data_IF_621208795623
#
_entry.id   IF_621208795623
#
_cell.length_a   1.000
_cell.length_b   1.000
_cell.length_c   1.000
_cell.angle_alpha   90.00
_cell.angle_beta   90.00
_cell.angle_gamma   90.00
#
_symmetry.space_group_name_H-M   'P 1'
#
loop_
_entity.id
_entity.type
_entity.pdbx_description
1 polymer ?
#
# COMPACT_ATOMS: atom_id res chain seq x y z
N UNK A 1 -3.08 21.07 1.71
CA UNK A 1 -3.95 21.27 0.18
C UNK A 1 -5.11 21.47 0.69
N UNK A 2 -6.15 22.03 2.25
CA UNK A 2 -7.04 21.96 2.50
C UNK A 2 -7.92 21.20 1.72
N UNK A 3 -8.30 20.03 1.33
CA UNK A 3 -9.11 18.96 1.27
C UNK A 3 -9.30 18.26 2.49
N UNK A 4 -10.54 17.90 2.54
CA UNK A 4 -10.62 17.36 3.86
C UNK A 4 -11.29 16.01 3.85
N UNK A 5 -11.85 15.01 4.52
CA UNK A 5 -12.02 13.57 4.65
C UNK A 5 -14.02 13.60 4.19
N UNK A 6 -14.03 15.08 5.04
CA UNK A 6 -15.60 15.00 4.55
C UNK A 6 -15.86 15.66 3.20
N UNK A 7 -15.01 16.22 2.73
CA UNK A 7 -14.82 16.99 1.50
C UNK A 7 -14.90 15.48 0.51
N UNK A 8 -13.58 14.91 0.74
CA UNK A 8 -13.68 13.47 -0.15
C UNK A 8 -15.08 12.47 -0.29
N UNK A 9 -15.84 12.40 1.20
CA UNK A 9 -17.04 11.38 0.85
C UNK A 9 -18.36 11.99 0.24
N UNK A 10 -18.50 13.61 0.36
CA UNK A 10 -19.31 14.30 -0.33
C UNK A 10 -18.76 14.14 -1.75
N UNK A 11 -17.94 14.73 -2.75
CA UNK A 11 -17.56 14.18 -3.31
C UNK A 11 -17.83 12.75 -4.02
N UNK A 12 -17.41 11.76 -3.59
CA UNK A 12 -17.60 10.39 -3.68
C UNK A 12 -19.24 10.28 -3.99
N UNK A 13 -20.21 10.83 -3.08
CA UNK A 13 -21.82 10.22 -2.88
C UNK A 13 -21.99 11.30 -4.11
N UNK A 14 -21.34 12.31 -4.70
CA UNK A 14 -22.07 13.24 -5.81
C UNK A 14 -21.99 12.93 -6.91
N UNK A 15 -20.28 11.84 -7.33
CA UNK A 15 -19.81 11.63 -8.28
C UNK A 15 -20.57 10.17 -8.60
N UNK A 16 -21.09 9.42 -7.59
CA UNK A 16 -21.56 8.27 -7.50
C UNK A 16 -23.33 8.71 -8.43
N UNK A 17 -23.46 9.25 -7.59
CA UNK A 17 -25.43 9.93 -7.50
C UNK A 17 -25.41 10.53 -9.30
N UNK A 18 -24.25 10.55 -10.13
CA UNK A 18 -24.04 11.39 -11.62
C UNK A 18 -23.36 10.42 -12.47
N UNK A 19 -23.50 8.55 -11.85
CA UNK A 19 -23.09 7.48 -12.35
C UNK A 19 -21.62 7.80 -12.97
N UNK A 20 -20.77 8.56 -12.34
CA UNK A 20 -19.01 8.74 -12.85
C UNK A 20 -18.12 7.67 -12.06
N UNK A 21 -17.49 6.98 -12.81
CA UNK A 21 -16.50 6.09 -12.42
C UNK A 21 -15.12 6.82 -11.42
N UNK A 22 -14.86 6.45 -10.35
CA UNK A 22 -13.87 7.12 -10.04
C UNK A 22 -12.61 5.90 -9.26
N UNK A 23 -11.63 6.47 -9.63
CA UNK A 23 -10.54 5.93 -8.75
C UNK A 23 -9.88 6.55 -8.00
N UNK A 24 -9.67 5.76 -6.65
CA UNK A 24 -9.17 6.29 -5.52
C UNK A 24 -7.77 6.55 -5.41
N UNK A 25 -7.02 7.02 -5.17
CA UNK A 25 -5.23 7.06 -4.98
C UNK A 25 -5.09 7.24 -3.45
N UNK A 26 -4.28 6.16 -2.55
CA UNK A 26 -4.52 6.30 -1.62
C UNK A 26 -2.65 6.22 -1.35
N UNK A 27 -2.02 6.99 -0.25
CA UNK A 27 -0.54 7.00 0.12
C UNK A 27 -0.72 6.60 1.58
N UNK A 28 0.80 5.54 1.86
CA UNK A 28 0.74 5.34 3.28
C UNK A 28 2.36 5.41 3.60
N UNK A 29 2.30 5.22 4.21
CA UNK A 29 3.85 5.35 5.07
C UNK A 29 4.27 7.21 5.27
N UNK A 30 3.52 7.55 5.36
CA UNK A 30 3.37 8.77 5.98
C UNK A 30 4.15 9.14 7.04
N UNK A 31 4.78 10.73 7.62
CA UNK A 31 5.22 10.98 9.17
C UNK A 31 4.16 10.68 9.78
N UNK A 32 3.92 9.81 10.68
CA UNK A 32 2.79 9.75 11.83
C UNK A 32 2.25 8.42 11.38
N UNK A 33 2.54 7.40 10.51
CA UNK A 33 1.96 5.74 10.46
C UNK A 33 2.23 5.22 11.42
N UNK A 34 1.53 4.98 11.49
CA UNK A 34 1.19 3.56 12.17
C UNK A 34 -0.37 2.39 11.67
N UNK A 35 -0.08 1.12 12.77
CA UNK A 35 -1.50 0.54 12.37
C UNK A 35 -2.42 1.08 12.64
N UNK A 36 -2.40 1.93 13.58
CA UNK A 36 -4.46 2.27 13.40
C UNK A 36 -4.32 3.28 12.74
N UNK A 37 -3.53 4.11 11.88
CA UNK A 37 -3.61 4.94 10.85
C UNK A 37 -4.04 4.33 9.25
N UNK A 38 -3.30 3.35 9.17
CA UNK A 38 -3.05 2.15 8.06
C UNK A 38 -4.64 1.47 8.14
N UNK A 39 -5.10 0.67 9.75
CA UNK A 39 -6.57 0.57 9.56
C UNK A 39 -7.85 1.46 9.31
N UNK A 40 -7.49 2.74 9.78
CA UNK A 40 -8.28 4.04 9.24
C UNK A 40 -8.26 3.75 8.06
N UNK A 41 -7.43 4.45 7.45
CA UNK A 41 -7.30 4.48 5.92
C UNK A 41 -7.67 3.60 4.68
N UNK A 42 -7.72 2.24 5.39
CA UNK A 42 -8.06 1.21 5.05
C UNK A 42 -10.00 0.92 4.81
N UNK A 43 -10.21 1.20 6.39
CA UNK A 43 -11.62 1.62 6.58
C UNK A 43 -12.70 2.74 5.73
N UNK A 44 -11.53 3.89 5.66
CA UNK A 44 -11.91 4.86 5.07
C UNK A 44 -12.58 4.73 3.52
N UNK A 45 -11.32 4.32 2.62
CA UNK A 45 -11.44 3.45 1.33
C UNK A 45 -12.18 2.87 1.21
N UNK A 46 -12.84 1.83 2.13
CA UNK A 46 -14.30 1.03 2.13
C UNK A 46 -15.56 1.55 2.33
N UNK A 47 -15.30 3.27 3.40
CA UNK A 47 -16.60 3.59 3.18
C UNK A 47 -16.91 4.83 1.85
N UNK A 48 -15.78 4.92 1.14
CA UNK A 48 -15.86 5.78 -0.02
C UNK A 48 -16.53 5.40 -1.12
N UNK A 49 -16.01 3.67 -1.28
CA UNK A 49 -16.48 2.92 -2.68
C UNK A 49 -16.54 2.85 -3.52
N UNK A 50 -15.23 3.65 -4.16
CA UNK A 50 -14.89 4.11 -5.15
C UNK A 50 -14.59 2.71 -6.30
N UNK A 51 -14.52 2.82 -7.52
CA UNK A 51 -14.68 1.74 -8.54
C UNK A 51 -13.12 0.97 -8.45
N UNK A 52 -12.37 2.07 -8.46
CA UNK A 52 -11.20 1.10 -8.77
C UNK A 52 -9.82 2.01 -7.55
N UNK A 53 -9.16 1.53 -6.93
CA UNK A 53 -8.12 1.90 -6.06
C UNK A 53 -6.94 1.37 -6.66
N UNK A 54 -6.00 2.62 -6.10
CA UNK A 54 -4.68 2.33 -6.30
C UNK A 54 -3.77 2.69 -4.79
N UNK A 55 -2.70 2.10 -3.97
CA UNK A 55 -2.19 1.69 -2.94
C UNK A 55 -0.68 2.13 -3.22
N UNK A 56 -0.08 3.69 -2.65
CA UNK A 56 1.24 3.31 -2.90
C UNK A 56 2.13 3.87 -1.66
N UNK A 57 3.50 3.20 -1.30
CA UNK A 57 4.05 3.67 -0.40
C UNK A 57 4.79 4.90 -0.49
N UNK A 58 4.62 5.83 0.39
CA UNK A 58 5.22 6.87 0.70
C UNK A 58 6.75 6.75 0.18
N UNK A 59 7.64 7.73 -0.79
CA UNK A 59 9.04 7.85 -1.03
C UNK A 59 9.26 9.27 -0.73
N UNK A 60 10.48 9.30 0.37
CA UNK A 60 10.73 10.65 0.22
C UNK A 60 11.81 10.68 -0.71
N UNK A 61 11.57 11.76 -1.76
CA UNK A 61 12.47 12.61 -2.70
C UNK A 61 13.39 13.26 -2.07
N UNK A 62 14.53 13.75 -2.33
CA UNK A 62 15.59 14.63 -1.99
C UNK A 62 14.68 16.15 -2.43
N UNK A 63 14.72 17.30 -1.37
CA UNK A 63 14.61 18.43 -1.91
C UNK A 63 12.97 18.72 -1.28
N UNK A 64 12.08 17.91 -0.79
CA UNK A 64 11.04 17.83 -0.24
C UNK A 64 11.10 17.79 1.29
N UNK A 65 10.16 18.43 1.88
CA UNK A 65 10.24 18.06 3.54
C UNK A 65 10.06 16.80 4.25
N UNK A 66 9.65 16.31 3.36
CA UNK A 66 9.55 14.53 3.40
C UNK A 66 10.35 13.97 3.85
N UNK A 67 11.30 14.05 2.85
CA UNK A 67 13.43 14.03 2.88
C UNK A 67 13.79 14.84 4.00
N UNK A 68 13.53 15.45 4.31
CA UNK A 68 14.14 16.48 5.39
C UNK A 68 13.68 15.91 6.62
N UNK A 69 12.55 15.47 6.70
CA UNK A 69 11.97 15.03 8.31
C UNK A 69 12.53 13.53 8.61
N UNK A 70 12.50 12.72 7.26
CA UNK A 70 12.95 11.47 7.45
C UNK A 70 14.49 11.09 7.71
N UNK A 71 15.07 11.70 7.12
CA UNK A 71 16.77 12.22 7.39
C UNK A 71 16.95 12.68 8.74
N UNK A 72 16.07 13.80 9.15
CA UNK A 72 16.26 14.11 10.78
C UNK A 72 16.37 13.47 11.61
N UNK A 73 14.88 12.69 11.16
CA UNK A 73 14.82 11.53 12.39
C UNK A 73 15.34 9.94 12.16
N UNK A 74 16.39 10.03 11.30
CA UNK A 74 17.11 8.66 10.80
C UNK A 74 16.20 7.55 10.93
N UNK A 75 15.60 7.82 9.82
CA UNK A 75 13.92 6.99 9.56
C UNK A 75 14.45 6.08 8.17
N UNK A 76 15.50 6.75 7.31
CA UNK A 76 16.13 6.02 6.12
C UNK A 76 16.93 5.19 6.61
N UNK A 77 16.77 3.55 6.08
CA UNK A 77 17.24 2.93 6.11
C UNK A 77 18.09 1.99 4.53
N UNK A 78 18.33 2.56 3.42
CA UNK A 78 18.66 2.08 2.50
C UNK A 78 18.69 3.98 1.68
N UNK A 79 20.15 3.42 0.81
CA UNK A 79 20.55 4.37 -0.10
C UNK A 79 19.92 4.02 -1.39
N UNK A 80 19.34 2.74 -1.49
CA UNK A 80 19.07 2.24 -2.99
C UNK A 80 17.28 3.04 -2.97
N UNK A 81 16.51 3.40 -3.69
CA UNK A 81 15.48 3.59 -4.05
C UNK A 81 14.64 3.07 -4.79
N UNK A 82 15.18 1.92 -5.20
CA UNK A 82 14.45 0.69 -6.52
C UNK A 82 15.16 -0.35 -6.09
N UNK A 83 14.56 -1.77 -6.55
CA UNK A 83 15.43 -2.98 -6.49
C UNK A 83 15.63 -3.27 -7.95
N UNK A 84 16.34 -4.22 -8.61
CA UNK A 84 16.64 -4.33 -9.43
C UNK A 84 15.42 -4.52 -11.09
N UNK A 85 14.34 -4.50 -10.54
CA UNK A 85 13.54 -4.73 -11.47
C UNK A 85 12.83 -3.40 -12.40
N UNK A 86 13.73 -2.48 -11.36
CA UNK A 86 13.07 -0.73 -11.37
C UNK A 86 12.11 -0.39 -10.19
N UNK A 87 10.99 -1.08 -9.89
CA UNK A 87 10.13 -1.24 -8.88
C UNK A 87 10.44 -0.54 -7.42
N UNK A 88 10.00 0.52 -6.73
CA UNK A 88 10.22 1.08 -5.56
C UNK A 88 10.32 0.44 -4.31
N UNK A 89 11.17 0.46 -3.83
CA UNK A 89 11.34 0.10 -2.33
C UNK A 89 11.38 0.58 -1.27
N UNK A 90 10.01 0.25 -0.15
CA UNK A 90 9.90 0.91 0.91
C UNK A 90 11.50 1.19 1.66
N UNK A 91 12.11 2.41 1.40
CA UNK A 91 13.14 2.69 2.06
C UNK A 91 12.98 3.27 3.41
N UNK A 92 11.78 3.84 4.39
CA UNK A 92 11.56 4.31 5.75
C UNK A 92 11.21 3.07 6.81
N UNK A 93 11.88 3.35 7.88
CA UNK A 93 11.21 2.76 8.73
C UNK A 93 10.87 3.66 9.83
N UNK A 94 9.24 3.24 10.48
CA UNK A 94 8.89 4.02 11.49
C UNK A 94 8.97 2.84 12.68
N UNK A 95 9.08 3.82 13.78
CA UNK A 95 8.93 3.02 15.48
C UNK A 95 7.79 2.00 14.92
N UNK A 96 7.92 1.10 15.87
CA UNK A 96 6.93 -0.30 15.59
C UNK A 96 6.39 -0.69 14.30
N UNK A 97 6.69 -0.25 13.19
CA UNK A 97 6.62 -0.63 11.92
C UNK A 97 7.56 -0.91 10.83
N UNK A 98 7.74 -1.96 10.49
CA UNK A 98 8.52 -2.17 9.55
C UNK A 98 8.82 -2.33 8.38
N UNK A 99 9.49 -2.46 7.26
CA UNK A 99 9.38 -2.61 5.89
C UNK A 99 8.93 -3.29 4.94
N UNK A 100 9.07 -4.73 5.49
CA UNK A 100 8.12 -6.08 5.15
C UNK A 100 6.34 -5.14 5.88
N UNK A 101 6.24 -5.20 7.22
CA UNK A 101 4.88 -5.24 7.26
C UNK A 101 4.23 -3.77 6.94
N UNK A 102 4.99 -2.78 6.55
CA UNK A 102 3.89 -2.04 4.92
C UNK A 102 3.77 -2.34 3.84
N UNK A 103 4.53 -3.13 3.32
CA UNK A 103 4.45 -4.09 2.22
C UNK A 103 2.60 -4.76 2.72
N UNK A 104 2.91 -6.18 3.77
CA UNK A 104 1.76 -6.64 4.06
C UNK A 104 0.42 -5.94 4.17
N UNK A 105 0.46 -4.56 4.54
CA UNK A 105 -0.41 -3.60 4.55
C UNK A 105 -1.07 -3.12 3.50
N UNK A 106 -0.14 -2.85 2.69
CA UNK A 106 -0.71 -2.74 1.04
C UNK A 106 -1.55 -3.91 0.33
N UNK A 107 -1.22 -4.96 0.86
CA UNK A 107 -1.46 -6.33 0.36
C UNK A 107 -2.50 -6.47 1.34
N UNK A 108 -3.15 -6.16 2.10
CA UNK A 108 -4.03 -6.34 3.31
C UNK A 108 -4.85 -5.61 2.95
N UNK A 109 -4.35 -3.97 2.46
CA UNK A 109 -5.44 -3.44 1.69
C UNK A 109 -6.10 -3.64 0.20
N UNK A 110 -5.57 -3.99 -0.15
CA UNK A 110 -6.02 -4.34 -1.92
C UNK A 110 -7.08 -5.70 -1.65
N UNK A 111 -6.50 -6.86 -0.68
CA UNK A 111 -7.32 -7.47 -0.39
C UNK A 111 -8.20 -7.47 0.20
N UNK A 112 -8.71 -6.98 1.50
CA UNK A 112 -9.97 -5.99 1.93
C UNK A 112 -10.57 -5.27 1.26
N UNK A 113 -9.93 -4.79 0.35
CA UNK A 113 -11.04 -3.83 -0.81
C UNK A 113 -11.88 -4.53 -1.59
N UNK A 114 -11.15 -5.80 -2.40
CA UNK A 114 -11.64 -5.91 -3.82
C UNK A 114 -12.56 -7.45 -3.18
N UNK A 115 -11.72 -8.13 -2.07
CA UNK A 115 -12.85 -8.81 -1.78
C UNK A 115 -14.13 -8.99 -0.89
N UNK A 116 -14.49 -7.90 -1.32
CA UNK A 116 -15.39 -7.27 -0.41
C UNK A 116 -16.45 -7.70 -1.59
N UNK A 117 -17.81 -8.68 -1.13
CA UNK A 117 -18.88 -8.86 -1.69
C UNK A 117 -19.27 -7.71 -2.90
N UNK A 118 -19.89 -7.06 -2.56
CA UNK A 118 -20.14 -5.54 -3.45
C UNK A 118 -19.21 -5.14 -4.54
N UNK A 119 -17.77 -5.32 -3.89
CA UNK A 119 -16.60 -4.67 -4.93
C UNK A 119 -16.59 -5.88 -5.78
N UNK A 120 -16.49 -7.18 -5.67
CA UNK A 120 -16.08 -8.25 -6.32
C UNK A 120 -17.26 -8.27 -7.33
N UNK A 121 -18.25 -7.97 -6.87
CA UNK A 121 -19.65 -8.51 -7.95
C UNK A 121 -19.54 -7.20 -9.25
N UNK A 122 -19.38 -5.79 -8.48
CA UNK A 122 -18.86 -4.46 -9.33
C UNK A 122 -17.87 -4.97 -10.39
N UNK A 123 -16.89 -5.68 -10.27
CA UNK A 123 -15.69 -5.80 -11.21
C UNK A 123 -16.24 -7.00 -12.21
N UNK A 124 -16.82 -8.19 -11.51
CA UNK A 124 -17.30 -9.17 -12.50
C UNK A 124 -18.26 -8.76 -13.22
N UNK A 125 -19.64 -8.02 -12.82
CA UNK A 125 -20.33 -7.02 -13.69
C UNK A 125 -20.07 -6.22 -14.54
N UNK A 126 -19.13 -5.40 -14.60
CA UNK A 126 -18.41 -4.55 -15.62
C UNK A 126 -17.62 -5.53 -16.37
N UNK A 127 -17.05 -6.49 -16.25
CA UNK A 127 -16.13 -7.21 -17.31
C UNK A 127 -17.08 -8.10 -18.03
N UNK A 128 -18.37 -8.44 -17.45
CA UNK A 128 -19.93 -8.83 -18.28
C UNK A 128 -20.14 -7.84 -19.27
N UNK A 129 -20.38 -6.68 -18.73
CA UNK A 129 -21.10 -5.41 -19.37
C UNK A 129 -20.46 -5.70 -20.84
N UNK A 130 -18.93 -5.02 -20.57
CA UNK A 130 -18.03 -4.53 -21.72
C UNK A 130 -17.76 -5.81 -22.34
N UNK A 131 -18.04 -7.05 -21.86
CA UNK A 131 -17.44 -8.55 -22.79
C UNK A 131 -15.80 -8.67 -22.76
N UNK A 132 -15.15 -8.15 -21.73
CA UNK A 132 -13.43 -8.11 -21.54
C UNK A 132 -13.27 -9.12 -20.15
N UNK A 133 -14.03 -10.12 -20.20
CA UNK A 133 -13.52 -11.46 -19.45
C UNK A 133 -12.05 -11.27 -19.80
N UNK A 134 -11.55 -11.71 -20.65
CA UNK A 134 -10.05 -12.11 -21.23
C UNK A 134 -9.16 -10.96 -20.20
N UNK A 135 -9.69 -9.88 -20.43
CA UNK A 135 -8.56 -8.78 -19.50
C UNK A 135 -9.17 -8.95 -18.30
N UNK A 136 -10.37 -9.27 -17.86
CA UNK A 136 -10.36 -9.31 -16.50
C UNK A 136 -9.59 -10.72 -15.16
N UNK A 137 -9.22 -12.41 -16.38
CA UNK A 137 -8.55 -12.91 -16.40
C UNK A 137 -7.07 -12.58 -16.25
N UNK A 138 -6.21 -11.42 -17.25
CA UNK A 138 -5.10 -11.29 -17.53
C UNK A 138 -4.85 -10.50 -16.26
N UNK A 139 -5.78 -9.44 -15.84
CA UNK A 139 -5.15 -8.71 -14.56
C UNK A 139 -5.24 -9.10 -13.43
N UNK A 140 -6.37 -10.51 -13.06
CA UNK A 140 -5.96 -11.48 -12.05
C UNK A 140 -4.97 -11.86 -12.04
N UNK A 141 -4.46 -12.86 -12.60
CA UNK A 141 -3.07 -13.58 -13.12
C UNK A 141 -1.76 -12.23 -12.51
N UNK A 142 -2.14 -11.10 -13.02
CA UNK A 142 -0.81 -9.93 -13.02
C UNK A 142 -0.70 -9.96 -11.52
N UNK A 143 -2.29 -9.82 -10.96
CA UNK A 143 -2.73 -9.53 -9.39
C UNK A 143 -1.44 -10.61 -8.54
N UNK A 144 -2.03 -11.39 -9.07
CA UNK A 144 -1.43 -12.71 -8.45
C UNK A 144 -0.23 -13.16 -8.43
N UNK A 145 0.37 -12.57 -9.75
CA UNK A 145 2.00 -12.68 -9.84
C UNK A 145 3.07 -11.56 -8.86
N UNK A 146 1.85 -10.34 -8.55
CA UNK A 146 2.65 -9.58 -8.03
C UNK A 146 2.40 -9.64 -6.84
N UNK A 147 1.31 -10.36 -6.32
CA UNK A 147 1.10 -10.78 -4.73
C UNK A 147 2.19 -11.35 -4.16
N UNK A 148 3.12 -12.70 -4.89
CA UNK A 148 3.54 -13.56 -4.82
C UNK A 148 4.84 -12.98 -5.07
N UNK A 149 5.09 -12.17 -5.74
CA UNK A 149 6.73 -11.45 -5.44
C UNK A 149 6.32 -10.57 -4.55
N UNK A 150 5.46 -10.16 -3.82
CA UNK A 150 5.63 -8.95 -2.39
C UNK A 150 5.39 -10.17 -1.42
N UNK A 151 5.04 -11.52 -1.16
CA UNK A 151 5.44 -12.26 0.13
C UNK A 151 6.66 -12.52 0.12
N UNK A 152 7.52 -13.10 -1.33
CA UNK A 152 8.66 -13.06 -1.43
C UNK A 152 9.64 -12.26 -0.61
N UNK A 153 9.31 -11.01 -1.10
CA UNK A 153 9.95 -9.67 -0.26
C UNK A 153 9.91 -9.61 1.18
N UNK A 154 8.52 -9.82 1.61
CA UNK A 154 8.08 -9.93 2.82
C UNK A 154 9.17 -10.73 3.82
N UNK A 155 8.95 -12.33 3.15
CA UNK A 155 10.02 -13.48 4.00
C UNK A 155 11.33 -13.21 3.52
N UNK A 156 11.81 -12.54 2.77
CA UNK A 156 13.30 -12.18 2.65
C UNK A 156 13.74 -11.19 4.18
N UNK A 157 12.76 -9.78 4.02
CA UNK A 157 13.01 -9.31 5.08
C UNK A 157 13.01 -9.72 6.35
N UNK A 158 11.86 -10.39 6.95
CA UNK A 158 11.71 -11.18 8.06
C UNK A 158 12.84 -12.20 8.29
N UNK A 159 13.56 -12.65 7.45
CA UNK A 159 14.82 -13.96 7.50
C UNK A 159 16.14 -13.08 7.51
N UNK A 160 16.16 -11.78 7.01
CA UNK A 160 17.27 -10.81 7.34
C UNK A 160 17.32 -10.55 8.82
N UNK A 161 15.75 -9.89 9.04
CA UNK A 161 15.66 -9.44 10.62
C UNK A 161 16.11 -10.25 11.78
N UNK A 162 15.92 -11.48 11.33
CA UNK A 162 15.92 -12.99 12.05
C UNK A 162 17.38 -13.05 12.55
N UNK A 163 18.20 -13.40 11.50
CA UNK A 163 19.74 -13.25 10.99
C UNK A 163 20.13 -12.23 12.00
N UNK A 164 20.00 -10.71 11.81
CA UNK A 164 20.81 -9.88 12.64
C UNK A 164 20.72 -9.83 13.87
N UNK A 165 19.51 -10.40 14.50
CA UNK A 165 19.21 -10.43 16.10
C UNK A 165 20.52 -11.66 16.23
N UNK A 166 20.08 -12.68 15.42
CA UNK A 166 21.02 -14.03 16.15
C UNK A 166 22.58 -13.74 15.96
N UNK A 167 22.94 -12.87 15.07
CA UNK A 167 24.02 -12.65 15.06
C UNK A 167 24.71 -11.43 16.39
N UNK A 168 23.66 -10.72 16.47
CA UNK A 168 24.10 -9.41 18.00
C UNK A 168 23.73 -10.43 18.93
N UNK A 169 23.12 -11.45 19.15
CA UNK A 169 22.73 -12.12 20.35
C UNK A 169 24.20 -13.15 20.52
N UNK A 170 24.54 -13.29 19.34
CA UNK A 170 26.47 -13.86 19.46
C UNK A 170 27.14 -13.20 19.93
N UNK A 171 27.49 -11.86 19.57
CA UNK A 171 28.56 -10.71 19.60
C UNK A 171 28.99 -10.65 21.31
N UNK A 172 27.40 -10.54 22.51
CA UNK A 172 27.53 -10.70 23.94
C UNK A 172 27.88 -11.41 24.50
N UNK A 173 27.92 -13.14 23.96
CA UNK A 173 28.51 -13.98 24.77
C UNK A 173 30.31 -14.49 24.78
N UNK A 174 30.81 -13.59 23.89
CA UNK A 174 32.48 -14.09 23.78
C UNK A 174 32.42 -12.67 24.34
#
# INVERSE_FOLDING_TARGET
KGATVDMAKRFTENAHKLGLTIHGDFIVGLPGESRSTLRNTIDFAKRLDVETIQVSIAHPYPGTEFYDYVKKNNLITIDSMTDESGHQLPNIIYPGLNRGELVEWVERFYGEYYFRPKAAWRVVKQAVVNNDIPRLYKEAREYLALRSKRKLFVKQQQEKAQNEVLTSAGEHVS
#
